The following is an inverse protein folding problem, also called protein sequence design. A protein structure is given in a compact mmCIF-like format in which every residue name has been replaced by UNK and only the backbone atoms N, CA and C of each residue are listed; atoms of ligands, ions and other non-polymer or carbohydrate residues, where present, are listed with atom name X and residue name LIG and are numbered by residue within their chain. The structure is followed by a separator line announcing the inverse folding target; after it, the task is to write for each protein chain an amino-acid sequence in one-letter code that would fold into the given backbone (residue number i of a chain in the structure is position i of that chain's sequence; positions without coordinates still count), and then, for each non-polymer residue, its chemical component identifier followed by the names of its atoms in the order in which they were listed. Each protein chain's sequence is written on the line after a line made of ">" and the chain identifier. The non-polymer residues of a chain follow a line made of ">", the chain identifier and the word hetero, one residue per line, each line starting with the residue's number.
data_IF_710156668730
#
_entry.id   IF_710156668730
#
_cell.length_a   1.000
_cell.length_b   1.000
_cell.length_c   1.000
_cell.angle_alpha   90.00
_cell.angle_beta   90.00
_cell.angle_gamma   90.00
#
_symmetry.space_group_name_H-M   'P 1'
#
loop_
_entity.id
_entity.type
_entity.pdbx_description
1 polymer ?
#
# COMPACT_ATOMS: atom_id res chain seq x y z
N UNK A 1 -11.20 5.78 -15.80
CA UNK A 1 -11.12 4.74 -14.57
C UNK A 1 -10.05 3.73 -14.36
N UNK A 2 -8.71 3.67 -15.43
CA UNK A 2 -8.21 2.15 -15.16
C UNK A 2 -7.59 1.76 -13.98
N UNK A 3 -8.00 1.09 -13.48
CA UNK A 3 -7.38 0.04 -12.38
C UNK A 3 -6.22 -1.12 -13.39
N UNK A 4 -5.09 -0.58 -13.43
CA UNK A 4 -4.04 -1.39 -13.50
C UNK A 4 -3.23 -2.51 -12.54
N UNK A 5 -3.04 -3.47 -12.63
CA UNK A 5 -2.30 -4.49 -12.02
C UNK A 5 -1.47 -5.50 -12.42
N UNK A 6 -0.50 -5.35 -11.97
CA UNK A 6 1.02 -6.51 -12.32
C UNK A 6 0.85 -7.81 -11.28
N UNK A 7 1.13 -8.68 -12.02
CA UNK A 7 1.32 -9.95 -11.26
C UNK A 7 3.13 -10.56 -11.70
N UNK A 8 3.75 -11.27 -11.04
CA UNK A 8 5.39 -11.76 -11.24
C UNK A 8 4.85 -12.38 -13.03
N UNK A 9 3.97 -12.34 -13.35
CA UNK A 9 3.79 -12.55 -14.99
C UNK A 9 2.88 -12.18 -15.75
N UNK A 10 3.18 -10.58 -15.68
CA UNK A 10 2.57 -9.15 -16.65
C UNK A 10 1.49 -9.14 -16.12
N UNK A 11 0.79 -7.90 -17.09
CA UNK A 11 -0.04 -6.96 -17.15
C UNK A 11 -1.62 -7.55 -16.98
N UNK A 12 -2.70 -7.31 -15.94
CA UNK A 12 -3.49 -8.04 -15.86
C UNK A 12 -4.94 -7.27 -16.14
N UNK A 13 -5.61 -7.46 -17.17
CA UNK A 13 -6.53 -6.41 -17.65
C UNK A 13 -7.53 -6.45 -16.60
N UNK A 14 -8.51 -5.30 -16.08
CA UNK A 14 -9.32 -5.45 -14.97
C UNK A 14 -10.34 -6.01 -15.87
N UNK A 15 -10.94 -6.54 -16.74
CA UNK A 15 -11.74 -7.42 -16.95
C UNK A 15 -11.77 -9.33 -16.21
N UNK A 16 -10.22 -9.45 -16.21
CA UNK A 16 -9.83 -10.77 -15.30
C UNK A 16 -9.78 -11.15 -13.82
N UNK A 17 -10.09 -9.29 -13.30
CA UNK A 17 -10.36 -9.32 -11.87
C UNK A 17 -11.60 -9.99 -11.63
N UNK A 18 -12.36 -9.46 -12.26
CA UNK A 18 -14.24 -9.44 -12.09
C UNK A 18 -14.58 -10.85 -12.24
N UNK A 19 -13.76 -11.55 -12.70
CA UNK A 19 -13.98 -12.76 -12.47
C UNK A 19 -14.93 -13.01 -10.29
N UNK A 20 -15.85 -13.89 -10.33
CA UNK A 20 -16.38 -13.46 -9.54
C UNK A 20 -15.90 -14.12 -7.93
N UNK A 21 -15.49 -12.94 -7.11
CA UNK A 21 -14.72 -13.16 -6.05
C UNK A 21 -15.65 -14.60 -4.75
N UNK A 22 -16.05 -14.70 -5.31
CA UNK A 22 -17.07 -15.81 -4.29
C UNK A 22 -15.93 -16.34 -2.84
N UNK A 23 -16.03 -15.42 -2.06
CA UNK A 23 -15.24 -15.58 -1.01
C UNK A 23 -15.57 -17.14 -0.72
N UNK A 24 -14.30 -17.44 -0.61
CA UNK A 24 -13.94 -18.81 -0.01
C UNK A 24 -14.90 -18.77 1.17
N UNK A 25 -15.95 -19.62 1.41
CA UNK A 25 -16.97 -19.41 3.01
C UNK A 25 -15.63 -20.57 3.72
N UNK A 26 -14.97 -19.79 4.91
CA UNK A 26 -14.75 -20.55 6.16
C UNK A 26 -15.55 -20.94 6.28
N UNK A 27 -15.65 -22.78 6.51
CA UNK A 27 -16.51 -23.25 7.37
C UNK A 27 -15.94 -23.45 8.53
N UNK A 28 -16.46 -23.13 9.39
CA UNK A 28 -16.42 -23.10 10.53
C UNK A 28 -15.35 -22.41 11.49
N UNK A 29 -14.93 -21.49 12.30
CA UNK A 29 -14.74 -20.62 13.50
C UNK A 29 -14.25 -19.30 12.79
N UNK A 30 -14.60 -18.27 13.51
CA UNK A 30 -15.02 -16.87 12.80
C UNK A 30 -13.52 -16.63 12.29
N UNK A 31 -12.73 -16.88 11.33
CA UNK A 31 -11.33 -16.12 11.11
C UNK A 31 -11.60 -14.28 11.03
N UNK A 32 -10.22 -13.96 10.55
CA UNK A 32 -10.43 -12.15 10.60
C UNK A 32 -11.00 -11.82 9.33
N UNK A 33 -11.87 -11.08 10.00
CA UNK A 33 -12.81 -10.15 9.17
C UNK A 33 -11.92 -9.77 7.68
N UNK A 34 -12.80 -9.95 6.54
CA UNK A 34 -12.46 -9.51 5.37
C UNK A 34 -12.22 -7.83 5.27
N UNK A 35 -11.38 -7.44 4.45
CA UNK A 35 -11.02 -5.89 4.50
C UNK A 35 -12.46 -5.16 4.49
N UNK A 36 -13.31 -5.46 3.54
CA UNK A 36 -14.79 -4.67 3.16
C UNK A 36 -15.66 -5.19 4.80
N UNK A 37 -15.38 -5.83 5.42
CA UNK A 37 -16.14 -5.94 6.94
C UNK A 37 -15.27 -4.98 7.58
N UNK A 38 -14.43 -4.90 7.48
CA UNK A 38 -12.89 -4.33 8.34
C UNK A 38 -13.82 -2.80 8.65
N UNK A 39 -13.84 -2.45 6.93
CA UNK A 39 -13.82 -1.06 6.80
C UNK A 39 -15.13 -0.61 6.97
N UNK A 40 -16.42 -1.72 6.85
CA UNK A 40 -18.36 -1.45 7.12
C UNK A 40 -18.12 -1.24 8.73
N UNK A 41 -17.39 -2.01 9.89
CA UNK A 41 -16.83 -1.97 11.12
C UNK A 41 -16.46 -0.88 11.63
N UNK A 42 -15.50 -0.36 10.95
CA UNK A 42 -14.28 0.54 11.94
C UNK A 42 -14.23 1.98 11.23
N UNK A 43 -14.91 1.84 9.65
CA UNK A 43 -14.99 3.04 8.92
C UNK A 43 -16.35 3.37 8.17
N UNK A 44 -17.03 3.81 9.18
CA UNK A 44 -18.48 3.32 8.54
C UNK A 44 -19.31 4.70 7.71
N UNK A 45 -17.67 5.61 7.50
CA UNK A 45 -18.52 7.27 6.74
C UNK A 45 -17.35 7.02 5.53
N UNK A 46 -16.86 5.77 4.98
CA UNK A 46 -16.43 5.35 3.86
C UNK A 46 -17.40 4.41 2.77
N UNK A 47 -17.91 5.81 1.94
CA UNK A 47 -19.14 5.10 1.02
C UNK A 47 -18.12 4.30 0.27
N UNK A 48 -19.15 2.92 -0.14
CA UNK A 48 -18.60 1.87 -0.60
C UNK A 48 -18.78 2.08 -2.38
N UNK A 49 -18.67 3.18 -3.05
CA UNK A 49 -18.55 3.22 -4.62
C UNK A 49 -18.44 1.96 -5.20
N UNK A 50 -18.48 1.95 -6.69
CA UNK A 50 -18.21 0.63 -7.45
C UNK A 50 -16.41 0.62 -7.46
N UNK A 51 -15.61 1.56 -7.67
CA UNK A 51 -14.32 1.82 -7.81
C UNK A 51 -14.02 1.62 -6.34
N UNK A 52 -14.38 1.93 -5.54
CA UNK A 52 -13.41 1.63 -3.65
C UNK A 52 -14.13 -0.20 -3.62
N UNK A 53 -15.13 -0.18 -3.62
CA UNK A 53 -15.04 -2.16 -4.15
C UNK A 53 -14.35 -2.56 -4.40
N UNK A 54 -13.81 -2.45 -5.93
CA UNK A 54 -13.08 -2.61 -6.03
C UNK A 54 -11.54 -2.64 -6.18
N UNK A 55 -11.21 -1.89 -5.61
CA UNK A 55 -9.84 -1.28 -4.90
C UNK A 55 -10.19 -2.06 -3.48
N UNK A 56 -10.83 -2.22 -2.78
CA UNK A 56 -11.25 -3.17 -1.86
C UNK A 56 -10.75 -4.79 -1.79
N UNK A 57 -11.23 -5.05 -2.67
CA UNK A 57 -11.49 -6.64 -3.90
C UNK A 57 -10.13 -6.54 -3.74
N UNK A 58 -9.28 -5.55 -4.48
CA UNK A 58 -8.38 -6.46 -5.18
C UNK A 58 -6.65 -6.14 -3.61
N UNK A 59 -7.35 -5.22 -2.86
CA UNK A 59 -6.02 -5.22 -1.29
C UNK A 59 -6.76 -6.50 -1.01
N UNK A 60 -7.83 -7.16 -0.81
CA UNK A 60 -7.80 -8.14 -0.03
C UNK A 60 -6.91 -9.24 -1.11
N UNK A 61 -6.83 -9.11 -1.75
CA UNK A 61 -6.00 -10.25 -2.54
C UNK A 61 -4.61 -10.26 -2.07
N UNK A 62 -3.97 -8.79 -1.73
CA UNK A 62 -3.08 -8.55 -1.45
C UNK A 62 -2.54 -8.87 0.19
N UNK A 63 -3.76 -8.56 0.81
CA UNK A 63 -3.75 -9.11 2.19
C UNK A 63 -3.48 -10.89 2.17
N UNK A 64 -4.55 -11.59 1.33
CA UNK A 64 -4.44 -12.89 1.08
C UNK A 64 -3.32 -13.74 0.48
N UNK A 65 -2.20 -13.04 0.02
CA UNK A 65 -0.49 -13.31 -0.59
C UNK A 65 -1.17 -13.82 -1.83
N UNK A 66 -2.10 -13.04 -2.38
CA UNK A 66 -2.43 -14.05 -3.80
C UNK A 66 -1.77 -12.92 -4.79
N UNK A 67 -1.76 -11.50 -4.55
CA UNK A 67 -0.87 -10.37 -5.59
C UNK A 67 -0.03 -9.66 -4.36
N UNK A 68 1.72 -9.99 -4.90
CA UNK A 68 2.51 -9.24 -4.72
C UNK A 68 2.71 -7.98 -5.35
N UNK A 69 2.10 -7.77 -6.09
CA UNK A 69 2.60 -6.45 -6.63
C UNK A 69 1.19 -5.71 -7.27
N UNK A 70 1.12 -4.86 -7.29
CA UNK A 70 -0.53 -3.23 -7.43
C UNK A 70 -0.04 -2.08 -7.63
N UNK A 71 -0.45 -2.05 -8.89
CA UNK A 71 -0.12 -0.42 -9.06
C UNK A 71 -1.77 0.07 -9.04
N UNK A 72 -2.16 0.98 -8.43
CA UNK A 72 -3.26 2.07 -8.15
C UNK A 72 -3.18 3.47 -8.83
N UNK A 73 -3.65 4.00 -10.08
CA UNK A 73 -3.98 4.69 -10.77
C UNK A 73 -5.72 5.31 -10.74
N UNK A 74 -5.29 6.71 -9.88
CA UNK A 74 -6.93 7.04 -9.57
C UNK A 74 -6.35 8.76 -9.15
N UNK A 75 -7.50 9.71 -9.90
CA UNK A 75 -7.48 10.98 -9.78
C UNK A 75 -7.34 11.34 -8.63
N UNK A 76 -6.94 12.85 -8.18
CA UNK A 76 -7.24 13.10 -7.03
C UNK A 76 -8.52 13.09 -6.02
N UNK A 77 -8.91 13.11 -5.37
CA UNK A 77 -10.00 12.68 -4.34
C UNK A 77 -11.01 11.85 -4.64
N UNK A 78 -10.25 11.08 -5.04
CA UNK A 78 -11.55 9.58 -5.13
C UNK A 78 -11.09 8.61 -4.32
N UNK A 79 -10.15 8.85 -2.90
CA UNK A 79 -10.34 7.56 -1.82
C UNK A 79 -9.12 6.97 -1.75
N UNK A 80 -8.09 7.11 -3.35
CA UNK A 80 -7.21 6.38 -2.87
C UNK A 80 -6.12 6.19 -1.53
N UNK A 81 -5.53 6.87 -1.08
CA UNK A 81 -4.52 7.16 0.25
C UNK A 81 -5.46 7.00 1.27
N UNK A 82 -6.86 7.42 1.49
CA UNK A 82 -7.31 7.16 2.45
C UNK A 82 -7.84 5.41 2.23
N UNK A 83 -7.70 4.90 1.55
CA UNK A 83 -8.28 3.62 1.67
C UNK A 83 -6.93 2.73 1.54
N UNK A 84 -5.90 3.29 0.81
CA UNK A 84 -4.65 2.09 0.13
C UNK A 84 -3.58 2.44 1.61
N UNK A 85 -3.41 3.96 1.94
CA UNK A 85 -2.02 4.11 2.71
C UNK A 85 -3.00 4.54 4.23
N UNK A 86 -4.02 4.90 4.73
CA UNK A 86 -4.95 4.43 6.23
C UNK A 86 -5.60 3.54 6.74
N UNK A 87 -6.27 3.03 5.93
CA UNK A 87 -7.10 1.54 6.56
C UNK A 87 -6.54 0.53 6.02
N UNK A 88 -5.86 0.32 5.03
CA UNK A 88 -5.04 -0.94 4.44
C UNK A 88 -4.07 -1.23 5.47
N UNK A 89 -3.56 -0.64 5.81
CA UNK A 89 -2.05 -0.83 6.60
C UNK A 89 -2.78 -1.17 8.39
N UNK A 90 -3.55 -0.65 8.56
CA UNK A 90 -4.18 -0.64 10.06
C UNK A 90 -4.95 -2.32 9.70
N UNK A 91 -5.77 -2.60 8.67
CA UNK A 91 -6.29 -3.94 8.38
C UNK A 91 -4.82 -4.71 8.45
N UNK A 92 -4.37 -4.41 7.68
CA UNK A 92 -2.91 -5.51 7.55
C UNK A 92 -2.62 -6.10 8.98
N UNK A 93 -2.02 -5.06 10.24
CA UNK A 93 -1.80 -5.10 11.38
C UNK A 93 -2.84 -5.89 11.98
N UNK A 94 -3.95 -5.95 11.71
CA UNK A 94 -4.80 -6.38 12.61
C UNK A 94 -4.97 -7.52 12.22
N UNK A 95 -4.43 -7.81 11.06
CA UNK A 95 -4.66 -9.62 10.60
C UNK A 95 -3.68 -9.95 10.83
N UNK A 96 -2.06 -9.46 10.64
CA UNK A 96 -0.64 -9.71 11.21
C UNK A 96 -0.19 -8.46 11.58
N UNK A 97 -0.08 -8.95 13.05
CA UNK A 97 0.03 -8.05 14.10
C UNK A 97 1.59 -8.19 14.16
N UNK A 98 2.46 -9.36 13.74
CA UNK A 98 3.68 -9.74 13.51
C UNK A 98 4.75 -9.23 12.13
N UNK A 99 3.57 -9.07 11.31
CA UNK A 99 4.86 -8.15 9.98
C UNK A 99 4.50 -6.78 10.30
N UNK A 100 5.53 -6.13 9.21
CA UNK A 100 5.88 -4.62 9.26
C UNK A 100 5.06 -4.44 7.83
N UNK A 101 4.53 -3.01 7.87
CA UNK A 101 4.25 -2.33 6.77
C UNK A 101 5.37 -0.90 6.72
N UNK A 102 5.71 -1.52 5.44
CA UNK A 102 6.35 0.28 5.50
C UNK A 102 5.81 1.22 4.37
N UNK A 103 5.66 2.51 4.70
CA UNK A 103 4.97 4.07 3.44
C UNK A 103 5.97 4.62 3.11
N UNK A 104 6.05 5.08 2.11
CA UNK A 104 7.07 6.12 1.48
C UNK A 104 5.28 6.94 0.82
N UNK A 105 5.88 8.77 0.55
CA UNK A 105 5.80 9.57 -0.20
C UNK A 105 6.33 10.26 -0.44
N UNK A 106 6.03 11.51 -1.14
CA UNK A 106 6.88 12.64 -2.09
C UNK A 106 7.68 13.19 -0.97
N UNK A 107 7.01 13.32 0.44
CA UNK A 107 7.68 14.33 1.74
C UNK A 107 7.84 13.33 2.78
N UNK A 108 8.33 13.65 3.90
CA UNK A 108 8.70 13.26 5.14
C UNK A 108 6.98 13.20 5.47
N UNK A 109 6.43 14.57 6.22
CA UNK A 109 5.59 15.28 6.17
C UNK A 109 4.00 14.34 5.89
N UNK A 110 3.77 14.28 4.92
CA UNK A 110 2.76 13.44 4.32
C UNK A 110 3.02 11.87 4.72
N UNK A 111 4.07 11.11 4.40
CA UNK A 111 4.10 9.99 5.00
C UNK A 111 4.07 10.26 6.91
N UNK A 112 4.54 10.84 7.40
CA UNK A 112 3.82 10.90 8.59
C UNK A 112 2.69 11.51 9.30
N UNK A 113 1.67 12.10 8.97
CA UNK A 113 0.08 11.86 8.44
C UNK A 113 -0.35 10.62 8.03
N UNK A 114 0.64 10.30 7.21
CA UNK A 114 -0.27 8.79 6.50
C UNK A 114 -0.33 7.83 7.80
N UNK A 115 0.64 7.53 8.72
CA UNK A 115 1.36 6.82 9.14
C UNK A 115 0.46 7.24 10.65
N UNK A 116 0.69 8.49 11.05
CA UNK A 116 -0.56 8.53 12.19
C UNK A 116 -1.96 8.16 12.10
N UNK A 117 -2.37 8.51 10.72
CA UNK A 117 -4.05 8.14 10.36
C UNK A 117 -4.26 6.77 10.43
N UNK A 118 -2.89 5.92 9.93
CA UNK A 118 -2.79 4.14 10.13
C UNK A 118 -2.91 3.95 11.42
N UNK A 119 -2.00 4.27 12.18
CA UNK A 119 -2.09 4.39 13.57
C UNK A 119 -3.29 4.55 14.28
N UNK A 120 -3.75 5.65 14.26
CA UNK A 120 -5.33 5.95 14.88
C UNK A 120 -6.09 5.12 14.60
N UNK A 121 -6.44 4.80 13.18
CA UNK A 121 -7.07 3.26 12.34
C UNK A 121 -6.87 2.01 13.35
N UNK A 122 -5.80 2.00 13.54
CA UNK A 122 -5.27 0.40 14.37
C UNK A 122 -5.99 0.99 15.44
N UNK A 123 -5.20 1.61 15.90
CA UNK A 123 -6.25 1.47 17.27
C UNK A 123 -7.35 1.39 17.55
N UNK A 124 -8.48 2.36 16.98
CA UNK A 124 -9.76 2.47 16.70
C UNK A 124 -10.19 0.99 16.60
N UNK A 125 -9.50 0.02 15.72
CA UNK A 125 -9.77 -1.40 15.45
C UNK A 125 -9.39 -1.98 16.62
N UNK A 126 -8.46 -1.95 17.00
CA UNK A 126 -7.64 -2.97 18.10
C UNK A 126 -7.67 -2.84 19.57
N UNK A 127 -8.11 -1.23 19.92
CA UNK A 127 -8.37 -0.77 21.53
C UNK A 127 -6.86 -0.26 22.24
N UNK A 128 -5.98 -0.98 21.16
CA UNK A 128 -4.70 -0.66 21.90
C UNK A 128 -3.41 -0.25 20.81
N UNK A 129 -2.47 0.11 21.38
CA UNK A 129 -1.21 -0.09 20.61
C UNK A 129 0.06 -0.70 21.79
N UNK A 130 0.40 -1.79 21.48
CA UNK A 130 0.47 -2.56 22.21
C UNK A 130 1.82 -2.46 22.30
N UNK A 131 3.41 -1.84 21.03
CA UNK A 131 4.38 -2.01 20.86
C UNK A 131 5.31 -0.83 21.65
N UNK A 132 6.30 -0.72 22.06
CA UNK A 132 7.59 -0.04 22.84
C UNK A 132 7.76 1.75 22.42
N UNK A 133 7.43 1.51 20.92
CA UNK A 133 7.77 2.52 19.53
C UNK A 133 6.24 3.16 19.31
N UNK A 134 5.89 4.70 20.12
CA UNK A 134 4.53 4.76 19.16
C UNK A 134 4.94 6.44 18.54
N UNK A 135 5.95 6.50 18.11
CA UNK A 135 6.63 7.90 17.18
C UNK A 135 5.70 7.59 16.05
N UNK A 136 5.31 9.03 15.04
CA UNK A 136 4.47 9.17 13.73
C UNK A 136 5.52 8.45 12.94
N UNK A 137 6.37 8.47 13.18
CA UNK A 137 7.62 8.10 11.80
C UNK A 137 7.82 6.29 11.74
N UNK A 138 7.75 5.70 13.01
CA UNK A 138 7.43 4.19 13.74
C UNK A 138 6.75 3.96 14.76
N UNK A 139 5.86 2.85 14.34
CA UNK A 139 5.27 2.26 15.47
C UNK A 139 5.04 1.46 15.41
N UNK A 140 4.95 0.37 16.60
CA UNK A 140 4.82 -1.00 16.63
C UNK A 140 3.54 -1.16 17.31
N UNK A 141 3.54 -2.76 16.78
CA UNK A 141 2.23 -3.92 17.27
C UNK A 141 2.82 -4.49 18.86
N UNK A 142 1.83 -4.95 19.65
CA UNK A 142 2.30 -5.77 20.68
C UNK A 142 2.75 -7.39 20.27
N UNK A 143 3.02 -7.17 18.71
CA UNK A 143 3.25 -8.77 18.40
C UNK A 143 4.72 -8.55 17.75
N UNK A 144 5.64 -8.21 17.62
CA UNK A 144 6.69 -7.54 17.05
C UNK A 144 6.68 -7.12 15.85
N UNK A 145 5.71 -6.77 15.09
CA UNK A 145 5.75 -6.25 14.02
C UNK A 145 5.16 -4.56 14.16
N UNK A 146 4.97 -3.74 12.99
CA UNK A 146 4.58 -2.57 13.19
C UNK A 146 4.40 -1.72 12.02
N UNK A 147 4.58 -0.68 11.61
CA UNK A 147 4.55 0.40 10.63
C UNK A 147 5.78 1.67 10.56
N UNK A 148 6.34 1.47 9.25
CA UNK A 148 7.30 2.61 9.09
C UNK A 148 6.92 3.52 8.06
N UNK A 149 7.10 4.63 8.38
CA UNK A 149 6.85 6.07 7.82
C UNK A 149 7.86 6.61 6.93
N UNK A 150 8.49 7.03 6.12
CA UNK A 150 9.23 7.88 5.74
C UNK A 150 8.94 8.59 3.93
N UNK A 151 9.50 10.14 4.22
CA UNK A 151 9.72 10.50 2.65
C UNK A 151 10.33 9.98 2.07
N UNK A 152 9.77 9.97 0.30
CA UNK A 152 10.77 9.29 -0.85
C UNK A 152 12.68 9.30 -0.40
N UNK A 153 13.18 10.03 -0.42
CA UNK A 153 14.60 10.22 0.35
C UNK A 153 14.91 9.84 1.59
N UNK A 154 14.14 9.53 2.50
CA UNK A 154 14.20 9.10 3.72
C UNK A 154 15.08 7.36 4.30
N UNK A 155 15.73 7.63 5.11
CA UNK A 155 16.45 6.24 5.14
C UNK A 155 15.31 4.86 6.27
N UNK A 156 14.67 4.07 5.21
CA UNK A 156 14.18 2.64 6.12
C UNK A 156 15.56 2.02 6.85
N UNK A 157 15.76 2.75 8.30
CA UNK A 157 16.75 1.96 9.01
C UNK A 157 16.68 0.78 9.77
N UNK A 158 17.34 -0.44 9.17
CA UNK A 158 17.47 -1.12 9.18
C UNK A 158 16.49 -2.71 9.73
N UNK A 159 15.40 -1.98 9.13
CA UNK A 159 14.16 -2.98 9.00
C UNK A 159 13.51 -3.77 7.94
N UNK A 160 13.07 -4.55 7.53
CA UNK A 160 12.89 -4.94 6.26
C UNK A 160 11.29 -4.62 6.73
N UNK A 161 10.46 -5.11 5.83
CA UNK A 161 8.77 -5.31 5.74
C UNK A 161 8.35 -5.86 4.46
N UNK A 162 6.99 -6.54 5.14
CA UNK A 162 6.03 -7.56 3.78
C UNK A 162 5.43 -7.21 3.49
N UNK A 163 4.78 -5.48 4.04
CA UNK A 163 4.44 -5.05 3.06
C UNK A 163 4.87 -3.72 2.40
N UNK A 164 4.70 -3.56 1.41
CA UNK A 164 5.38 -1.69 1.19
C UNK A 164 4.60 -0.77 0.18
N UNK A 165 4.40 0.14 0.80
CA UNK A 165 2.97 1.19 0.00
C UNK A 165 4.58 2.35 -0.69
N UNK A 166 3.89 2.72 -1.44
CA UNK A 166 4.49 4.00 -2.17
C UNK A 166 3.23 5.08 -2.69
N UNK A 167 3.02 5.91 -2.00
CA UNK A 167 1.80 6.51 -1.77
C UNK A 167 1.99 8.57 -2.38
N UNK A 168 1.92 8.58 -4.17
CA UNK A 168 1.99 9.42 -4.52
C UNK A 168 3.33 10.03 -4.22
N UNK A 169 4.43 9.51 -4.96
CA UNK A 169 6.07 9.67 -4.79
C UNK A 169 6.51 11.00 -5.49
N UNK A 170 5.78 11.44 -6.16
CA UNK A 170 5.98 12.76 -7.26
C UNK A 170 4.56 13.63 -6.59
N UNK A 171 5.57 15.27 -6.32
CA UNK A 171 4.46 16.17 -5.91
C UNK A 171 3.74 16.49 -7.10
N UNK A 172 4.49 16.57 -8.16
CA UNK A 172 3.19 16.94 -9.36
C UNK A 172 4.00 17.18 -10.69
N UNK A 173 3.10 17.72 -11.38
CA UNK A 173 3.76 17.73 -12.94
C UNK A 173 5.43 18.11 -13.15
N UNK A 174 5.36 19.35 -12.33
CA UNK A 174 6.72 20.12 -12.59
C UNK A 174 7.88 18.64 -12.25
N UNK A 175 7.48 18.11 -11.06
CA UNK A 175 8.79 17.30 -10.35
C UNK A 175 9.31 16.14 -11.63
N UNK A 176 7.89 15.68 -11.35
CA UNK A 176 7.33 14.16 -13.12
C UNK A 176 8.05 15.18 -14.57
N UNK A 177 8.37 16.31 -14.76
CA UNK A 177 8.72 16.68 -15.84
C UNK A 177 10.40 16.45 -15.64
N UNK A 178 11.02 16.60 -14.84
CA UNK A 178 12.68 16.40 -14.13
C UNK A 178 12.95 14.85 -14.55
N UNK A 179 13.69 14.87 -15.81
CA UNK A 179 14.78 13.65 -16.04
C UNK A 179 15.42 13.29 -14.78
N UNK A 180 16.31 14.55 -13.82
CA UNK A 180 16.93 13.95 -12.62
C UNK A 180 15.94 13.75 -11.82
N UNK A 181 14.54 13.75 -11.40
CA UNK A 181 14.19 13.33 -10.71
C UNK A 181 13.34 12.18 -10.67
N UNK A 182 13.23 11.97 -11.88
CA UNK A 182 12.99 10.62 -12.19
C UNK A 182 13.77 9.53 -12.18
N UNK A 183 15.54 9.78 -12.98
CA UNK A 183 16.60 8.43 -12.47
C UNK A 183 16.44 8.76 -11.08
N UNK A 184 16.53 9.95 -10.17
CA UNK A 184 16.98 9.36 -8.72
C UNK A 184 15.51 8.94 -8.19
N UNK A 185 13.98 8.50 -8.50
CA UNK A 185 13.26 7.78 -8.04
C UNK A 185 13.60 5.89 -8.44
N UNK A 186 14.45 5.83 -9.37
CA UNK A 186 14.57 4.86 -9.89
C UNK A 186 15.51 4.11 -9.24
N UNK A 187 17.25 5.17 -9.08
CA UNK A 187 17.72 4.65 -8.23
C UNK A 187 17.46 4.32 -7.10
N UNK A 188 16.47 5.27 -6.12
CA UNK A 188 16.41 4.87 -4.83
C UNK A 188 15.29 3.62 -4.43
N UNK A 189 14.54 3.33 -5.83
CA UNK A 189 13.99 2.32 -5.87
C UNK A 189 14.91 0.96 -5.78
N UNK A 190 15.80 1.02 -6.20
CA UNK A 190 16.52 -0.31 -7.04
C UNK A 190 17.54 0.01 -5.51
N UNK A 191 18.09 0.38 -4.74
CA UNK A 191 18.83 0.86 -3.95
C UNK A 191 18.43 0.71 -2.30
N UNK A 192 17.28 1.51 -2.33
CA UNK A 192 16.37 1.54 -0.81
C UNK A 192 15.31 0.79 -0.87
N UNK A 193 14.24 0.75 -1.82
CA UNK A 193 13.29 -0.07 -1.27
C UNK A 193 13.43 -1.13 -1.49
N UNK A 194 13.55 -1.71 -2.85
CA UNK A 194 13.35 -2.86 -3.59
C UNK A 194 14.31 -3.85 -2.22
N UNK A 195 15.97 -3.07 -1.98
CA UNK A 195 16.85 -3.80 -0.92
C UNK A 195 16.10 -4.30 0.25
N UNK A 196 15.06 -3.29 0.66
CA UNK A 196 14.24 -4.00 2.26
C UNK A 196 13.04 -4.56 2.18
N UNK A 197 12.71 -5.41 1.32
CA UNK A 197 12.02 -6.78 1.05
C UNK A 197 12.18 -7.73 1.89
N UNK A 198 11.31 -8.10 2.45
CA UNK A 198 11.63 -9.21 3.29
C UNK A 198 10.94 -10.16 2.42
N UNK A 199 11.31 -11.78 2.05
CA UNK A 199 10.90 -13.00 1.26
C UNK A 199 9.47 -12.35 1.33
N UNK A 200 8.96 -13.15 0.28
CA UNK A 200 7.31 -12.74 0.14
C UNK A 200 6.87 -11.50 0.04
N UNK A 201 7.50 -10.40 0.10
CA UNK A 201 6.95 -9.06 0.44
C UNK A 201 5.82 -9.01 -0.62
N UNK A 202 5.41 -8.19 -0.26
CA UNK A 202 4.17 -7.60 -1.26
C UNK A 202 4.16 -5.99 -1.36
N UNK A 203 4.50 -5.25 -2.19
CA UNK A 203 4.13 -3.90 -2.84
C UNK A 203 3.26 -3.19 -3.82
N UNK A 204 2.81 -2.32 -3.11
CA UNK A 204 2.03 -1.30 -3.95
C UNK A 204 2.16 0.50 -4.05
N UNK A 205 2.35 0.53 -5.58
CA UNK A 205 2.34 1.81 -5.59
C UNK A 205 1.06 2.49 -6.47
N UNK A 206 0.60 3.27 -5.01
CA UNK A 206 -0.68 4.01 -5.65
C UNK A 206 -0.21 5.67 -5.84
N UNK A 207 -0.39 6.18 -7.79
CA UNK A 207 -0.39 7.50 -7.63
C UNK A 207 -1.25 8.03 -8.65
N UNK A 208 -1.10 9.30 -8.73
CA UNK A 208 -1.98 10.09 -10.08
C UNK A 208 -0.96 10.15 -11.13
N UNK A 209 -0.79 9.53 -12.50
CA UNK A 209 0.11 9.85 -13.36
C UNK A 209 0.52 10.71 -13.67
N UNK A 210 1.70 11.20 -13.45
CA UNK A 210 2.16 12.77 -14.18
C UNK A 210 3.03 12.63 -15.25
N UNK A 211 3.55 11.49 -15.65
CA UNK A 211 4.80 11.28 -16.84
C UNK A 211 4.84 10.05 -17.05
N UNK A 212 4.79 9.45 -18.72
CA UNK A 212 4.74 8.15 -18.47
C UNK A 212 6.22 7.44 -18.28
N UNK A 213 7.24 8.08 -17.96
CA UNK A 213 8.39 7.72 -17.45
C UNK A 213 8.35 7.73 -16.01
N UNK A 214 7.78 8.16 -15.45
CA UNK A 214 7.31 8.38 -13.52
C UNK A 214 7.57 7.02 -13.11
N UNK A 215 7.82 6.65 -11.65
CA UNK A 215 7.91 5.55 -11.25
C UNK A 215 7.46 4.49 -11.74
N UNK A 216 5.65 4.35 -11.97
CA UNK A 216 5.11 3.46 -12.27
C UNK A 216 5.46 3.53 -13.83
N UNK A 217 5.58 4.18 -14.59
CA UNK A 217 5.99 4.04 -15.79
C UNK A 217 7.60 2.85 -16.02
N UNK A 218 8.62 3.63 -15.48
CA UNK A 218 10.02 2.53 -15.25
C UNK A 218 9.55 1.38 -14.87
N UNK A 219 8.62 1.15 -13.48
CA UNK A 219 8.09 -0.48 -13.26
C UNK A 219 7.68 -1.21 -14.34
N UNK A 220 6.63 -0.11 -14.92
CA UNK A 220 5.81 -1.39 -16.29
C UNK A 220 6.87 -1.98 -16.94
N UNK A 221 7.86 -1.51 -17.43
CA UNK A 221 8.53 -1.67 -18.80
C UNK A 221 9.70 -1.69 -18.71
N UNK A 222 10.57 -1.33 -17.36
CA UNK A 222 12.10 -1.50 -17.36
C UNK A 222 12.40 -2.56 -16.38
N UNK A 223 11.58 -2.76 -15.40
CA UNK A 223 12.02 -3.45 -13.93
C UNK A 223 11.39 -4.49 -14.18
N UNK A 224 9.65 -4.51 -14.51
CA UNK A 224 9.05 -5.75 -14.23
C UNK A 224 8.35 -6.10 -15.82
N UNK A 225 8.54 -5.26 -16.85
CA UNK A 225 8.28 -5.83 -18.40
C UNK A 225 8.37 -7.04 -18.70
N UNK A 226 7.51 -7.14 -19.62
CA UNK A 226 8.37 -8.87 -20.44
C UNK A 226 8.96 -8.24 -21.39
N UNK A 227 9.85 -8.73 -22.09
CA UNK A 227 10.54 -8.61 -23.08
C UNK A 227 10.08 -9.11 -24.32
#
# INVERSE_FOLDING_TARGET
>A
MSLQYFTGSGLIKSSELLKPLLPKRATGKQGPLGFADFLTRHAPHIKHYPHIKQLVAVLQRVADGELKRLMVFMPPRHGKSEIVSRWFPAYLLYRYPEKWVALTSYSGDLAYTLSRNARENYFHAMGEIGGETKAVKQWETGKGGGFIGAGYAGSFTGKGFHYGIVDDPLKGAEEAASVTIREKHKDWWRSVWFTRQEPEAAFIVVQTRWHEEDLAGFLLTEEYGEE
#
